data_IF_672892290825
#
_entry.id   IF_672892290825
#
_cell.length_a   1.000
_cell.length_b   1.000
_cell.length_c   1.000
_cell.angle_alpha   90.00
_cell.angle_beta   90.00
_cell.angle_gamma   90.00
#
_symmetry.space_group_name_H-M   'P 1'
#
loop_
_entity.id
_entity.type
_entity.pdbx_description
1 polymer ?
#
# COMPACT_ATOMS: atom_id res chain seq x y z
N UNK A 1 0.10 14.78 39.59
CA UNK A 1 0.21 13.94 38.87
C UNK A 1 -1.13 14.54 37.38
N UNK A 2 0.14 14.89 36.43
CA UNK A 2 -0.11 15.25 35.31
C UNK A 2 -1.29 14.37 34.44
N UNK A 3 -2.24 14.71 33.95
CA UNK A 3 -3.26 13.50 32.97
C UNK A 3 -2.54 13.31 31.88
N UNK A 4 -2.47 12.06 31.46
CA UNK A 4 -2.14 11.77 29.94
C UNK A 4 -2.79 12.72 28.62
N UNK A 5 -1.93 13.45 28.25
CA UNK A 5 -2.71 14.39 27.32
C UNK A 5 -2.87 13.49 25.94
N UNK A 6 -3.95 12.83 26.05
CA UNK A 6 -4.41 11.88 24.60
C UNK A 6 -4.51 12.64 23.61
N UNK A 7 -4.21 12.86 22.25
CA UNK A 7 -4.64 13.71 21.20
C UNK A 7 -5.74 13.77 20.93
N UNK A 8 -6.63 14.90 20.65
CA UNK A 8 -8.08 14.94 20.39
C UNK A 8 -8.49 14.81 19.05
N UNK A 9 -7.66 14.75 18.47
CA UNK A 9 -7.82 14.66 17.07
C UNK A 9 -7.05 13.32 16.51
N UNK A 10 -7.68 12.82 15.25
CA UNK A 10 -7.08 11.28 14.85
C UNK A 10 -5.39 11.99 13.59
N UNK A 11 -4.52 11.12 14.15
CA UNK A 11 -3.71 10.57 14.04
C UNK A 11 -3.55 11.07 12.19
N UNK A 12 -3.98 12.15 11.28
CA UNK A 12 -3.82 11.63 10.01
C UNK A 12 -2.89 12.67 9.67
N UNK A 13 -2.07 11.92 8.12
CA UNK A 13 -0.70 13.14 7.66
C UNK A 13 -1.23 14.50 6.89
N UNK A 14 -2.52 14.72 7.46
CA UNK A 14 -2.87 16.01 7.14
C UNK A 14 -2.73 16.83 8.56
N UNK A 15 -3.02 16.16 9.49
CA UNK A 15 -2.20 16.79 10.90
C UNK A 15 -1.06 17.60 11.18
N UNK A 16 -0.20 16.13 10.75
CA UNK A 16 1.42 16.71 11.00
C UNK A 16 1.48 17.06 10.26
N UNK A 17 1.31 17.36 8.66
CA UNK A 17 1.41 18.76 8.05
C UNK A 17 0.50 20.32 8.68
N UNK A 18 -0.40 20.10 9.11
CA UNK A 18 -0.74 21.48 9.71
C UNK A 18 0.46 21.99 10.44
N UNK A 19 0.29 20.96 11.64
CA UNK A 19 1.23 21.23 12.85
C UNK A 19 2.53 21.62 12.83
N UNK A 20 2.94 21.00 11.92
CA UNK A 20 4.60 21.62 10.95
C UNK A 20 4.43 23.13 10.40
N UNK A 21 2.88 23.06 9.39
CA UNK A 21 2.93 24.21 9.54
C UNK A 21 2.72 25.82 9.66
N UNK A 22 2.28 25.20 11.09
CA UNK A 22 1.98 26.19 12.10
C UNK A 22 2.88 26.93 12.81
N UNK A 23 3.39 26.00 13.30
CA UNK A 23 5.37 26.19 13.43
C UNK A 23 5.86 26.66 12.89
N UNK A 24 5.54 26.58 11.17
CA UNK A 24 6.78 27.81 10.74
C UNK A 24 6.00 28.85 10.34
N UNK A 25 5.01 29.17 10.88
CA UNK A 25 3.59 30.47 10.62
C UNK A 25 4.77 31.19 12.37
N UNK A 26 4.55 30.08 13.25
CA UNK A 26 4.64 30.82 14.97
C UNK A 26 5.99 31.27 14.60
N UNK A 27 7.28 31.11 14.07
CA UNK A 27 8.31 31.44 13.98
C UNK A 27 8.65 32.44 12.62
N UNK A 28 7.54 33.06 12.19
CA UNK A 28 7.64 33.90 11.22
C UNK A 28 7.03 34.80 12.12
N UNK A 29 6.37 34.88 12.78
CA UNK A 29 5.54 35.89 13.78
C UNK A 29 5.85 36.23 14.69
N UNK A 30 7.27 35.42 15.22
CA UNK A 30 8.12 35.58 16.55
C UNK A 30 9.42 36.49 16.00
N UNK A 31 9.36 36.61 14.47
CA UNK A 31 10.55 37.56 13.99
C UNK A 31 11.77 36.55 14.21
N UNK A 32 11.75 35.12 14.18
CA UNK A 32 12.66 34.54 14.16
C UNK A 32 13.92 34.00 15.48
N UNK A 33 13.10 35.00 16.57
CA UNK A 33 13.72 34.81 17.97
C UNK A 33 13.42 33.28 18.43
N UNK A 34 12.68 33.09 18.31
CA UNK A 34 12.41 31.45 18.62
C UNK A 34 12.77 30.41 17.48
N UNK A 35 13.80 29.35 17.96
CA UNK A 35 14.16 28.35 17.24
C UNK A 35 12.87 27.34 16.71
N UNK A 36 13.35 26.93 15.59
CA UNK A 36 12.15 26.15 15.15
C UNK A 36 11.36 24.76 15.93
N UNK A 37 12.45 24.46 16.46
CA UNK A 37 12.45 23.19 17.81
C UNK A 37 11.32 23.62 18.40
N UNK A 38 11.80 24.89 19.22
CA UNK A 38 11.06 25.34 20.20
C UNK A 38 9.57 25.72 20.17
N UNK A 39 9.13 26.39 18.74
CA UNK A 39 8.17 25.78 17.69
C UNK A 39 7.08 25.05 17.81
N UNK A 40 7.94 23.74 17.12
CA UNK A 40 7.11 22.47 16.97
C UNK A 40 6.73 22.05 18.46
N UNK A 41 7.83 22.25 19.65
CA UNK A 41 6.84 21.72 21.14
C UNK A 41 5.58 22.74 21.37
N UNK A 42 5.76 24.12 21.21
CA UNK A 42 4.99 24.89 21.78
C UNK A 42 3.64 24.61 21.06
N UNK A 43 3.83 24.35 19.01
CA UNK A 43 2.31 24.02 18.60
C UNK A 43 1.63 22.16 19.02
N UNK A 44 2.90 21.68 19.33
CA UNK A 44 2.43 20.12 19.43
C UNK A 44 1.63 20.22 20.49
N UNK A 45 1.87 21.03 21.89
CA UNK A 45 1.56 21.01 23.13
C UNK A 45 0.17 21.20 22.80
N UNK A 46 -0.41 22.48 21.62
CA UNK A 46 -1.87 22.80 21.48
C UNK A 46 -2.78 21.58 21.21
N UNK A 47 -2.23 20.83 20.52
CA UNK A 47 -2.51 19.24 19.77
C UNK A 47 -2.38 18.44 20.87
N UNK A 48 -2.12 18.45 22.34
CA UNK A 48 -2.78 17.52 23.16
C UNK A 48 -1.08 16.89 23.23
N UNK A 49 0.00 17.71 22.90
CA UNK A 49 1.25 16.17 22.86
C UNK A 49 2.37 16.99 23.85
N UNK A 50 2.81 16.12 25.06
CA UNK A 50 3.72 16.84 25.64
C UNK A 50 5.19 17.14 25.27
N UNK A 51 5.44 17.06 23.80
CA UNK A 51 6.66 17.91 23.49
C UNK A 51 6.30 17.47 21.74
N UNK A 52 7.24 17.78 20.85
CA UNK A 52 7.42 17.47 19.61
C UNK A 52 7.77 16.04 19.30
N UNK A 53 8.80 15.22 20.18
CA UNK A 53 9.51 13.95 20.42
C UNK A 53 7.81 12.95 20.20
N UNK A 54 7.59 12.98 21.37
CA UNK A 54 6.36 12.39 21.29
C UNK A 54 5.09 12.49 20.79
N UNK A 55 4.94 13.95 19.95
CA UNK A 55 3.96 14.11 18.86
C UNK A 55 4.49 13.41 17.27
N UNK A 56 5.79 13.30 17.34
CA UNK A 56 6.45 12.82 16.05
C UNK A 56 6.29 10.92 15.91
N UNK A 57 6.52 10.60 17.12
CA UNK A 57 6.92 9.51 17.48
C UNK A 57 4.94 8.63 18.01
N UNK A 58 4.08 9.20 18.08
CA UNK A 58 2.45 9.02 17.57
C UNK A 58 2.05 8.85 16.30
N UNK A 59 2.81 9.95 15.72
CA UNK A 59 2.35 9.43 14.22
C UNK A 59 3.02 8.23 13.68
N UNK A 60 3.93 8.14 13.88
CA UNK A 60 4.96 7.24 13.46
C UNK A 60 4.64 5.58 13.17
N UNK A 61 4.15 5.68 15.04
CA UNK A 61 3.12 4.48 15.37
C UNK A 61 2.16 4.20 14.57
N UNK A 62 1.35 5.44 14.60
CA UNK A 62 0.40 4.90 13.50
C UNK A 62 0.25 4.67 12.23
N UNK A 63 1.30 5.68 11.98
CA UNK A 63 1.75 4.91 10.60
C UNK A 63 1.88 3.77 10.07
N UNK A 64 2.86 3.13 11.21
CA UNK A 64 3.31 1.46 11.63
C UNK A 64 2.40 0.73 11.47
N UNK A 65 1.13 1.13 12.51
CA UNK A 65 0.06 0.40 13.08
C UNK A 65 -0.80 0.22 11.73
N UNK A 66 -0.78 1.28 10.95
CA UNK A 66 -1.79 1.35 9.62
C UNK A 66 -1.01 0.68 8.09
N UNK A 67 -0.14 0.83 8.24
CA UNK A 67 1.07 0.21 7.49
C UNK A 67 0.78 -1.18 7.71
N UNK A 68 0.59 -2.16 8.85
CA UNK A 68 0.78 -3.30 8.96
C UNK A 68 -0.39 -3.92 9.24
N UNK A 69 -1.60 -2.61 9.72
CA UNK A 69 -2.64 -3.63 9.57
C UNK A 69 -3.16 -4.58 8.84
N UNK A 70 -4.15 -5.61 9.14
CA UNK A 70 -3.94 -6.58 8.12
C UNK A 70 -3.27 -7.56 7.45
N UNK A 71 -2.09 -7.56 7.35
CA UNK A 71 -1.21 -8.11 6.57
C UNK A 71 -1.01 -9.50 7.19
N UNK A 72 -1.21 -9.89 8.14
CA UNK A 72 -0.91 -11.21 8.91
C UNK A 72 -2.46 -11.76 8.29
N UNK A 73 -3.62 -11.38 8.23
CA UNK A 73 -4.89 -11.58 8.46
C UNK A 73 -4.46 -12.05 6.53
N UNK A 74 -4.51 -11.14 5.96
CA UNK A 74 -4.47 -11.35 4.49
C UNK A 74 -3.29 -12.66 4.25
N UNK A 75 -2.67 -12.40 4.56
CA UNK A 75 -1.28 -13.49 4.45
C UNK A 75 -1.52 -15.06 4.86
N UNK A 76 -2.84 -14.93 6.12
CA UNK A 76 -3.43 -16.72 6.16
C UNK A 76 -5.09 -16.72 5.72
N UNK A 77 -5.09 -15.44 5.02
CA UNK A 77 -6.65 -15.38 4.39
C UNK A 77 -6.74 -16.80 3.55
N UNK A 78 -8.00 -17.41 3.76
CA UNK A 78 -8.52 -18.61 1.86
C UNK A 78 -9.08 -17.26 1.42
N UNK A 79 -9.15 -17.53 -0.19
CA UNK A 79 -10.06 -16.94 -1.06
C UNK A 79 -11.05 -17.18 -0.92
N UNK A 80 -12.14 -16.33 -0.67
CA UNK A 80 -13.54 -16.91 -1.04
C UNK A 80 -13.92 -17.29 -2.78
N UNK A 81 -14.40 -18.96 -2.51
CA UNK A 81 -14.92 -19.42 -3.45
C UNK A 81 -15.65 -18.79 -4.61
N UNK A 82 -16.42 -18.17 -3.74
CA UNK A 82 -17.57 -17.29 -4.71
C UNK A 82 -16.98 -16.02 -5.58
N UNK A 83 -16.07 -15.76 -5.13
CA UNK A 83 -14.96 -14.71 -6.35
C UNK A 83 -14.34 -15.34 -7.05
N UNK A 84 -13.95 -14.02 -7.93
CA UNK A 84 -12.92 -14.05 -9.08
C UNK A 84 -11.56 -13.46 -8.89
N UNK A 85 -10.30 -14.49 -9.00
CA UNK A 85 -9.05 -13.36 -8.56
C UNK A 85 -8.24 -13.81 -9.79
N UNK A 86 -7.43 -12.31 -9.93
CA UNK A 86 -6.27 -12.66 -10.39
C UNK A 86 -5.08 -12.80 -9.61
N UNK A 87 -4.24 -13.47 -10.25
CA UNK A 87 -2.38 -13.68 -9.17
C UNK A 87 -1.88 -12.62 -10.06
N UNK A 88 -1.00 -11.50 -9.28
CA UNK A 88 -0.36 -10.33 -9.42
C UNK A 88 0.49 -10.81 -8.47
N UNK A 89 1.71 -10.24 -8.84
CA UNK A 89 3.41 -10.35 -8.25
C UNK A 89 3.77 -8.72 -8.29
N UNK A 90 3.54 -7.92 -7.60
CA UNK A 90 4.20 -6.80 -7.06
C UNK A 90 5.92 -7.06 -6.79
N UNK A 91 6.87 -6.35 -8.18
CA UNK A 91 7.70 -6.59 -8.06
C UNK A 91 8.49 -5.51 -7.10
N UNK A 92 9.71 -4.88 -7.14
CA UNK A 92 10.41 -3.94 -6.91
C UNK A 92 10.28 -3.03 -7.83
N UNK A 93 9.90 -1.51 -7.35
CA UNK A 93 9.46 -0.11 -8.56
C UNK A 93 8.18 0.13 -9.01
N UNK A 94 7.61 -0.65 -8.21
CA UNK A 94 6.10 -0.86 -9.15
C UNK A 94 5.83 -1.77 -10.17
N UNK A 95 7.37 -2.40 -10.91
CA UNK A 95 6.79 -3.13 -11.92
C UNK A 95 5.38 -4.51 -11.03
N UNK A 96 4.91 -5.27 -12.16
CA UNK A 96 4.13 -6.40 -12.00
C UNK A 96 4.04 -7.20 -12.59
N UNK A 97 3.97 -8.52 -12.34
CA UNK A 97 3.57 -9.81 -13.12
C UNK A 97 2.17 -9.81 -12.74
N UNK A 98 1.61 -11.05 -13.65
CA UNK A 98 0.25 -11.62 -13.70
C UNK A 98 0.23 -12.82 -14.29
N UNK A 99 -0.68 -13.85 -13.78
CA UNK A 99 -0.65 -15.28 -15.06
C UNK A 99 -1.45 -14.72 -15.71
N UNK A 100 -1.22 -14.98 -17.33
CA UNK A 100 -1.53 -14.59 -18.28
C UNK A 100 -2.02 -15.34 -19.45
N UNK A 101 -3.23 -15.01 -20.47
CA UNK A 101 -3.42 -16.22 -21.50
C UNK A 101 -2.76 -15.18 -22.99
N UNK A 102 -2.26 -15.89 -23.94
CA UNK A 102 -1.63 -15.17 -25.22
C UNK A 102 -3.29 -15.08 -26.19
N UNK A 103 -3.50 -13.64 -27.05
CA UNK A 103 -4.64 -12.82 -27.33
C UNK A 103 -3.71 -12.84 -28.83
N UNK A 104 -2.66 -12.20 -29.13
CA UNK A 104 -2.57 -12.01 -30.64
C UNK A 104 -0.52 -11.91 -30.39
N UNK A 105 0.02 -11.29 -31.66
CA UNK A 105 0.71 -10.63 -32.03
C UNK A 105 0.97 -9.00 -31.91
N UNK A 106 1.91 -8.16 -31.58
CA UNK A 106 2.11 -7.20 -32.03
C UNK A 106 2.45 -7.20 -33.22
N UNK A 107 2.69 -5.53 -33.80
CA UNK A 107 3.28 -5.04 -34.91
C UNK A 107 4.53 -5.88 -35.45
N UNK A 108 5.31 -5.13 -33.62
CA UNK A 108 6.29 -5.91 -33.59
C UNK A 108 6.60 -7.33 -33.49
N UNK A 109 5.65 -8.17 -33.74
CA UNK A 109 6.01 -9.03 -33.81
C UNK A 109 6.21 -9.96 -32.01
N UNK A 110 5.81 -9.21 -31.21
CA UNK A 110 5.76 -9.79 -29.73
C UNK A 110 4.38 -10.57 -29.43
N UNK A 111 4.24 -11.52 -28.20
CA UNK A 111 3.06 -12.00 -27.81
C UNK A 111 2.67 -11.14 -27.28
N UNK A 112 0.88 -10.36 -27.52
CA UNK A 112 0.42 -9.84 -27.09
C UNK A 112 -0.62 -10.51 -25.39
N UNK A 113 0.12 -10.24 -24.77
CA UNK A 113 -0.97 -11.55 -23.69
C UNK A 113 -1.64 -10.71 -22.27
N UNK A 114 -2.72 -11.15 -21.85
CA UNK A 114 -3.72 -10.35 -20.91
C UNK A 114 -3.80 -11.13 -19.96
N UNK A 115 -3.98 -10.66 -18.86
CA UNK A 115 -4.27 -11.08 -17.18
C UNK A 115 -5.50 -12.32 -17.38
N UNK A 116 -5.09 -13.31 -16.61
CA UNK A 116 -5.93 -14.65 -16.69
C UNK A 116 -6.34 -14.56 -15.32
N UNK A 117 -7.92 -14.77 -14.99
CA UNK A 117 -8.32 -15.47 -13.99
C UNK A 117 -7.84 -16.76 -13.17
N UNK A 118 -8.08 -16.87 -12.04
CA UNK A 118 -7.13 -18.49 -11.64
C UNK A 118 -8.34 -18.87 -10.45
N UNK A 119 -8.41 -20.24 -10.27
CA UNK A 119 -8.88 -21.25 -9.83
C UNK A 119 -8.48 -20.52 -7.72
N UNK A 120 -8.95 -19.95 -7.14
CA UNK A 120 -8.15 -19.30 -6.13
C UNK A 120 -8.01 -20.64 -5.17
N UNK A 121 -9.08 -21.83 -4.83
CA UNK A 121 -9.00 -22.44 -3.90
C UNK A 121 -7.54 -23.66 -3.99
N UNK A 122 -7.45 -23.97 -5.37
CA UNK A 122 -6.22 -24.99 -6.47
C UNK A 122 -4.94 -23.98 -6.15
N UNK A 123 -5.05 -22.53 -6.35
CA UNK A 123 -3.68 -21.69 -6.46
C UNK A 123 -2.75 -21.60 -4.97
N UNK A 124 -4.05 -20.97 -4.01
CA UNK A 124 -3.47 -20.96 -2.87
C UNK A 124 -3.25 -22.42 -1.93
N UNK A 125 -3.46 -23.48 -2.41
CA UNK A 125 -2.81 -24.92 -2.15
C UNK A 125 -1.88 -24.76 -2.44
N UNK A 126 -1.26 -24.78 -3.78
CA UNK A 126 -0.56 -25.07 -5.00
C UNK A 126 0.84 -23.77 -4.62
N UNK A 127 0.48 -22.85 -4.43
CA UNK A 127 1.50 -21.77 -4.00
C UNK A 127 2.12 -22.03 -3.14
N UNK A 128 1.71 -22.22 -1.81
CA UNK A 128 2.12 -22.29 -0.50
C UNK A 128 2.52 -23.72 0.05
N UNK A 129 2.24 -24.57 -0.76
CA UNK A 129 3.00 -25.87 -0.81
C UNK A 129 4.56 -25.99 -1.67
N UNK A 130 4.33 -24.84 -2.84
CA UNK A 130 5.69 -24.89 -3.58
C UNK A 130 6.54 -23.94 -3.05
N UNK A 131 6.04 -22.56 -2.84
CA UNK A 131 6.56 -21.82 -2.68
C UNK A 131 6.88 -21.36 -0.97
N UNK A 132 8.29 -21.05 -0.63
CA UNK A 132 8.49 -20.57 0.57
C UNK A 132 8.16 -18.85 0.64
N UNK A 133 7.77 -18.30 0.19
CA UNK A 133 6.81 -16.94 -0.15
C UNK A 133 5.56 -16.66 0.31
N UNK A 134 5.11 -15.45 0.71
CA UNK A 134 4.10 -14.78 1.53
C UNK A 134 3.09 -14.92 0.41
N UNK A 135 2.33 -15.67 -0.15
CA UNK A 135 0.50 -15.17 -0.59
C UNK A 135 -0.23 -14.34 -0.17
N UNK A 136 -0.88 -13.23 -0.78
CA UNK A 136 -1.56 -12.27 0.34
C UNK A 136 -2.88 -12.58 -0.19
N UNK A 137 -3.99 -12.78 0.22
CA UNK A 137 -4.99 -12.65 -0.33
C UNK A 137 -5.96 -11.07 -0.32
N UNK A 138 -6.09 -9.92 -1.13
CA UNK A 138 -6.16 -8.76 -1.15
C UNK A 138 -7.80 -8.79 -1.69
N UNK A 139 -8.87 -7.86 -1.38
CA UNK A 139 -10.09 -7.98 -1.13
C UNK A 139 -10.87 -6.55 -0.82
N UNK A 140 -10.17 -5.57 -0.72
CA UNK A 140 -10.50 -4.15 -0.33
C UNK A 140 -9.43 -3.14 -0.52
N UNK A 141 -9.74 -2.40 -0.81
CA UNK A 141 -9.30 -1.07 -1.34
C UNK A 141 -7.94 -0.33 -0.46
N UNK A 142 -8.21 -0.72 0.54
CA UNK A 142 -7.57 -0.47 1.60
C UNK A 142 -5.93 -1.18 1.95
N UNK A 143 -6.93 -2.63 2.26
CA UNK A 143 -5.57 -4.19 2.04
C UNK A 143 -4.57 -3.67 0.70
N UNK A 144 -5.36 -3.30 -0.57
CA UNK A 144 -4.41 -3.01 -1.71
C UNK A 144 -3.76 -2.19 -1.56
N UNK A 145 -3.89 -0.72 -0.98
CA UNK A 145 -3.35 0.11 -0.89
C UNK A 145 -1.87 -0.32 0.21
N UNK A 146 -2.11 -0.59 0.79
CA UNK A 146 -1.16 -0.99 1.91
C UNK A 146 -0.05 -2.17 1.53
N UNK A 147 -0.38 -3.64 0.68
CA UNK A 147 0.25 -4.33 -0.07
C UNK A 147 0.94 -3.38 -1.34
N UNK A 148 0.24 -2.77 -1.80
CA UNK A 148 0.87 -1.71 -3.04
C UNK A 148 2.39 -1.11 -2.78
N UNK A 149 2.27 -0.65 -1.33
CA UNK A 149 3.04 0.32 -0.86
C UNK A 149 4.11 -0.36 0.09
N UNK A 150 3.62 -1.30 0.91
CA UNK A 150 4.67 -1.68 1.48
C UNK A 150 4.98 -2.92 1.93
N UNK A 151 3.84 -4.00 1.30
CA UNK A 151 4.19 -5.14 2.04
C UNK A 151 4.16 -6.07 0.38
N UNK A 152 4.54 -5.51 -0.83
CA UNK A 152 4.94 -5.83 -2.14
C UNK A 152 4.51 -7.59 -2.10
N UNK A 153 5.28 -8.66 -3.12
CA UNK A 153 5.23 -9.54 -3.40
C UNK A 153 3.93 -10.01 -3.99
N UNK A 154 3.92 -11.73 -4.39
CA UNK A 154 2.69 -12.16 -4.49
C UNK A 154 1.09 -12.23 -3.96
N UNK A 155 0.06 -11.98 -4.81
CA UNK A 155 -1.20 -11.97 -4.37
C UNK A 155 -2.47 -12.21 -4.89
N UNK A 156 -3.27 -12.87 -4.40
CA UNK A 156 -4.73 -12.60 -5.39
C UNK A 156 -5.59 -11.59 -5.00
N UNK A 157 -5.49 -10.87 -5.98
CA UNK A 157 -6.37 -9.76 -6.02
C UNK A 157 -7.52 -10.29 -6.11
N UNK A 158 -8.91 -9.61 -5.91
CA UNK A 158 -10.25 -10.12 -6.48
C UNK A 158 -10.71 -8.98 -7.78
N UNK A 159 -11.40 -9.49 -8.56
CA UNK A 159 -10.92 -9.42 -10.03
C UNK A 159 -12.08 -7.52 -9.56
N UNK A 160 -12.97 -7.12 -9.57
CA UNK A 160 -13.72 -5.84 -9.46
C UNK A 160 -12.48 -5.18 -8.89
N UNK A 161 -12.08 -5.79 -7.48
CA UNK A 161 -11.05 -4.49 -7.37
C UNK A 161 -10.38 -3.96 -8.19
N UNK A 162 -9.43 -5.42 -8.32
CA UNK A 162 -8.43 -4.88 -9.60
C UNK A 162 -8.67 -4.08 -10.58
N UNK A 163 -9.38 -4.11 -11.63
CA UNK A 163 -9.97 -3.14 -12.21
C UNK A 163 -10.37 -1.98 -11.75
N UNK A 164 -10.90 -1.69 -10.76
CA UNK A 164 -11.21 -0.22 -10.39
C UNK A 164 -10.09 -0.10 -9.82
N UNK A 165 -8.76 -0.50 -9.47
CA UNK A 165 -7.66 0.36 -8.69
C UNK A 165 -7.00 0.46 -10.53
N UNK A 166 -6.89 -0.56 -11.06
CA UNK A 166 -5.87 -0.14 -12.86
C UNK A 166 -6.30 -0.53 -13.39
N UNK A 167 -7.69 0.50 -14.06
CA UNK A 167 -8.31 0.26 -15.48
C UNK A 167 -7.72 -0.21 -16.37
N UNK A 168 -6.33 -0.41 -17.05
CA UNK A 168 -5.72 -0.58 -17.91
C UNK A 168 -5.02 -2.18 -17.85
N UNK A 169 -5.65 -2.65 -16.70
CA UNK A 169 -5.13 -3.96 -16.08
C UNK A 169 -5.49 -5.07 -17.55
N UNK A 170 -6.82 -5.03 -17.96
CA UNK A 170 -7.01 -6.30 -19.27
C UNK A 170 -6.65 -5.15 -20.26
N UNK A 171 -5.78 -4.66 -20.64
CA UNK A 171 -5.05 -4.24 -21.55
C UNK A 171 -4.46 -5.38 -21.92
N UNK A 172 -4.13 -6.16 -23.59
CA UNK A 172 -3.48 -6.57 -23.99
C UNK A 172 -1.67 -6.06 -23.84
N UNK A 173 -1.00 -6.63 -22.95
CA UNK A 173 0.81 -5.94 -22.79
C UNK A 173 1.81 -6.90 -23.94
N UNK A 174 2.80 -6.39 -24.48
CA UNK A 174 4.11 -7.67 -25.04
C UNK A 174 4.72 -8.28 -24.27
N UNK A 175 4.97 -9.25 -24.66
CA UNK A 175 5.60 -10.20 -23.38
C UNK A 175 7.07 -10.21 -24.48
N UNK A 176 7.29 -9.25 -23.95
CA UNK A 176 9.12 -9.19 -24.34
C UNK A 176 10.36 -10.26 -24.40
N UNK A 177 9.63 -11.73 -23.26
CA UNK A 177 10.08 -13.09 -23.53
C UNK A 177 9.93 -13.49 -24.37
N UNK A 178 8.99 -13.33 -25.16
CA UNK A 178 8.30 -14.25 -26.36
C UNK A 178 8.12 -13.60 -27.80
N UNK A 179 9.19 -13.03 -28.35
CA UNK A 179 9.15 -12.92 -29.53
C UNK A 179 8.92 -13.88 -30.41
N UNK A 180 8.26 -13.71 -32.13
CA UNK A 180 7.72 -14.75 -32.76
C UNK A 180 9.43 -14.95 -33.31
N UNK A 181 9.50 -16.66 -33.11
CA UNK A 181 10.53 -17.08 -34.03
C UNK A 181 10.54 -16.54 -35.41
N UNK A 182 11.18 -16.20 -35.87
CA UNK A 182 11.29 -15.89 -37.33
C UNK A 182 12.25 -17.10 -38.46
#
# INVERSE_FOLDING_TARGET
MSKPLTPKQPLTPELLRKIKREAKVLRRTSQKTLRHRACLCIVAQRYGFESWETCYESFQEAFKSWRDQGKDLCAAALADERRSYYFVQMHDYFERSFFSHWVGWSDDGYELRVPSEVDPAWFIGAFRESNNETLYVIETKEDYKRWMLFWHGPALIECDLMLSQAPRFLSPEPSYSRPRLR
#
